data_IF_456938888784
#
_entry.id   IF_456938888784
#
_cell.length_a   1.000
_cell.length_b   1.000
_cell.length_c   1.000
_cell.angle_alpha   90.00
_cell.angle_beta   90.00
_cell.angle_gamma   90.00
#
_symmetry.space_group_name_H-M   'P 1'
#
loop_
_entity.id
_entity.type
_entity.pdbx_description
1 polymer ?
#
# COMPACT_ATOMS: atom_id res chain seq x y z
N UNK A 1 -6.57 -6.23 6.07
CA UNK A 1 -6.58 -5.32 5.10
C UNK A 1 -7.54 -4.86 4.53
N UNK A 2 -7.82 -3.43 4.80
CA UNK A 2 -9.15 -3.27 4.35
C UNK A 2 -8.80 -1.73 3.46
N UNK A 3 -9.59 -1.31 2.87
CA UNK A 3 -9.38 0.17 1.82
C UNK A 3 -9.26 1.11 3.05
N UNK A 4 -8.71 2.31 2.41
CA UNK A 4 -8.62 3.31 2.94
C UNK A 4 -9.90 3.93 3.58
N UNK A 5 -10.86 4.14 2.81
CA UNK A 5 -12.53 4.66 3.88
C UNK A 5 -12.53 3.36 4.67
N UNK A 6 -12.14 2.11 5.42
CA UNK A 6 -11.90 1.33 6.17
C UNK A 6 -11.29 1.90 7.45
N UNK A 7 -10.72 3.28 7.21
CA UNK A 7 -10.14 3.82 8.21
C UNK A 7 -10.65 4.35 9.43
N UNK A 8 -10.45 4.38 10.50
CA UNK A 8 -11.14 4.67 11.80
C UNK A 8 -11.52 6.40 11.39
N UNK A 9 -12.41 6.96 11.77
CA UNK A 9 -12.38 7.94 11.74
C UNK A 9 -12.50 8.63 13.84
N UNK A 10 -11.76 9.34 14.00
CA UNK A 10 -11.63 9.28 15.59
C UNK A 10 -11.90 11.51 16.04
N UNK A 11 -13.01 11.68 16.37
CA UNK A 11 -13.35 12.82 16.37
C UNK A 11 -12.37 13.02 18.01
N UNK A 12 -11.61 14.05 18.35
CA UNK A 12 -10.82 14.46 19.55
C UNK A 12 -11.43 15.34 20.08
N UNK A 13 -10.88 16.51 20.46
CA UNK A 13 -10.53 18.07 21.22
C UNK A 13 -9.80 18.50 19.84
N UNK A 14 -9.21 18.09 19.21
CA UNK A 14 -8.05 18.29 18.56
C UNK A 14 -8.51 18.90 17.37
N UNK A 15 -9.82 17.86 16.75
CA UNK A 15 -10.37 17.99 15.82
C UNK A 15 -10.88 16.31 15.56
N UNK A 16 -11.36 16.09 14.13
CA UNK A 16 -11.39 14.87 13.53
C UNK A 16 -10.38 14.59 12.31
N UNK A 17 -9.42 13.34 12.87
CA UNK A 17 -8.50 12.36 11.77
C UNK A 17 -8.87 11.57 11.67
N UNK A 18 -8.56 10.96 10.45
CA UNK A 18 -8.65 9.10 9.85
C UNK A 18 -7.39 8.61 10.88
N UNK A 19 -7.70 7.25 11.33
CA UNK A 19 -6.66 6.57 11.50
C UNK A 19 -6.49 5.22 10.53
N UNK A 20 -5.42 4.83 10.00
CA UNK A 20 -5.76 3.91 8.86
C UNK A 20 -5.00 2.48 9.43
N UNK A 21 -4.15 3.11 10.68
CA UNK A 21 -3.71 1.65 11.09
C UNK A 21 -4.33 1.50 12.60
N UNK A 22 -5.21 0.22 12.97
CA UNK A 22 -5.96 -0.04 14.08
C UNK A 22 -5.49 -1.12 14.57
N UNK A 23 -4.98 -1.23 15.85
CA UNK A 23 -4.81 -2.38 17.03
C UNK A 23 -6.08 -2.74 17.74
N UNK A 24 -6.19 -3.42 17.82
CA UNK A 24 -7.10 -4.10 18.93
C UNK A 24 -6.68 -5.25 19.42
N UNK A 25 -6.85 -5.05 21.33
CA UNK A 25 -6.27 -6.24 22.08
C UNK A 25 -7.13 -6.88 22.56
N UNK A 26 -7.15 -8.15 23.19
CA UNK A 26 -8.61 -8.94 23.53
C UNK A 26 -7.56 -9.61 24.99
N UNK A 27 -8.27 -9.30 25.76
CA UNK A 27 -8.06 -10.15 26.91
C UNK A 27 -9.23 -11.68 27.95
N UNK A 28 -9.79 -12.17 26.83
CA UNK A 28 -10.16 -13.42 27.61
C UNK A 28 -10.54 -13.98 28.96
N UNK A 29 -11.28 -13.92 29.82
CA UNK A 29 -11.30 -14.88 30.72
C UNK A 29 -10.40 -16.51 30.91
N UNK A 30 -10.51 -16.89 29.61
CA UNK A 30 -10.21 -18.29 29.67
C UNK A 30 -8.41 -18.55 29.49
N UNK A 31 -7.77 -16.96 29.20
CA UNK A 31 -6.57 -17.36 29.01
C UNK A 31 -5.74 -17.43 30.20
N UNK A 32 -6.45 -16.93 31.13
CA UNK A 32 -5.67 -17.05 32.54
C UNK A 32 -6.66 -18.23 33.32
N UNK A 33 -7.79 -19.59 32.46
CA UNK A 33 -8.34 -20.45 33.38
C UNK A 33 -9.23 -19.64 34.36
N UNK A 34 -9.70 -18.05 33.90
CA UNK A 34 -10.80 -17.66 34.57
C UNK A 34 -12.33 -17.37 33.39
N UNK A 35 -13.55 -17.32 34.72
CA UNK A 35 -14.59 -16.78 33.80
C UNK A 35 -14.90 -16.14 34.11
N UNK A 36 -15.74 -15.09 32.87
CA UNK A 36 -16.27 -13.73 33.37
C UNK A 36 -17.14 -13.23 32.36
N UNK A 37 -17.54 -11.73 32.15
CA UNK A 37 -18.39 -11.49 31.38
C UNK A 37 -17.41 -11.22 30.13
N UNK A 38 -18.29 -11.35 28.93
CA UNK A 38 -17.70 -11.06 27.50
C UNK A 38 -18.22 -9.37 27.27
N UNK A 39 -17.93 -8.29 27.51
CA UNK A 39 -19.02 -7.37 27.19
C UNK A 39 -17.85 -6.17 26.29
N UNK A 40 -17.69 -5.21 26.50
CA UNK A 40 -16.44 -4.28 25.71
C UNK A 40 -15.22 -4.20 25.98
N UNK A 41 -14.09 -3.94 25.76
CA UNK A 41 -12.74 -3.97 26.04
C UNK A 41 -12.71 -2.91 27.34
N UNK A 42 -11.76 -3.63 28.49
CA UNK A 42 -11.61 -2.75 29.43
C UNK A 42 -10.45 -1.97 29.43
N UNK A 43 -9.78 -0.86 30.35
CA UNK A 43 -9.17 0.13 30.11
C UNK A 43 -7.91 -0.73 29.93
N UNK A 44 -7.51 -1.96 30.71
CA UNK A 44 -6.43 -2.54 30.58
C UNK A 44 -6.02 -3.34 29.05
N UNK A 45 -7.41 -3.46 28.78
CA UNK A 45 -7.00 -3.97 26.91
C UNK A 45 -7.01 -2.99 26.03
N UNK A 46 -7.36 -1.74 26.16
CA UNK A 46 -7.06 -0.49 25.15
C UNK A 46 -5.73 -0.55 25.50
N UNK A 47 -5.18 0.08 27.36
CA UNK A 47 -4.01 0.41 27.36
C UNK A 47 -2.85 -0.49 26.65
N UNK A 48 -2.85 -1.86 26.71
CA UNK A 48 -1.59 -2.79 26.33
C UNK A 48 -2.21 -2.80 25.09
N UNK A 49 -3.58 -2.55 23.90
CA UNK A 49 -3.48 -2.45 22.52
C UNK A 49 -2.97 -0.97 22.24
N UNK A 50 -2.58 -0.03 23.02
CA UNK A 50 -2.29 0.84 22.60
C UNK A 50 -0.52 1.09 22.78
N UNK A 51 0.04 0.32 23.72
CA UNK A 51 1.31 0.08 24.05
C UNK A 51 2.06 -0.62 22.80
N UNK A 52 0.98 -1.66 22.55
CA UNK A 52 1.61 -2.68 21.43
C UNK A 52 1.40 -2.22 20.00
N UNK A 53 0.51 -1.30 19.55
CA UNK A 53 0.19 -0.46 18.84
C UNK A 53 1.50 0.57 18.15
N UNK A 54 1.34 1.46 19.19
CA UNK A 54 3.25 2.31 19.18
C UNK A 54 4.53 1.82 19.41
N UNK A 55 4.76 0.31 19.82
CA UNK A 55 5.71 -0.70 19.25
C UNK A 55 5.91 -0.42 17.99
N UNK A 56 5.02 -1.47 17.13
CA UNK A 56 5.24 -1.02 15.68
C UNK A 56 4.66 -0.28 14.74
N UNK A 57 4.14 1.06 15.61
CA UNK A 57 3.69 2.01 14.84
C UNK A 57 4.93 2.65 13.84
N UNK A 58 6.22 2.73 14.65
CA UNK A 58 7.28 3.23 14.41
C UNK A 58 8.07 2.60 12.99
N UNK A 59 7.75 1.26 12.65
CA UNK A 59 8.07 0.56 11.41
C UNK A 59 7.43 0.30 10.62
N UNK A 60 6.07 0.65 10.60
CA UNK A 60 4.91 0.67 9.74
C UNK A 60 5.36 2.03 8.00
N UNK A 61 5.10 1.16 6.99
CA UNK A 61 5.30 1.97 5.52
C UNK A 61 4.36 3.36 5.68
N UNK A 62 4.60 4.45 5.04
CA UNK A 62 3.87 5.57 4.65
C UNK A 62 2.56 4.76 3.90
N UNK A 63 1.73 5.35 3.79
CA UNK A 63 0.20 4.92 3.29
C UNK A 63 0.53 5.52 1.96
N UNK A 64 1.42 6.03 1.25
CA UNK A 64 1.54 6.37 -0.41
C UNK A 64 2.65 5.06 -0.70
N UNK A 65 3.09 4.33 0.07
CA UNK A 65 3.85 3.04 -0.46
C UNK A 65 2.95 1.94 0.02
N UNK A 66 2.22 2.03 0.84
CA UNK A 66 0.93 0.76 1.41
C UNK A 66 -0.01 1.51 1.85
N UNK A 67 -1.47 1.89 0.80
CA UNK A 67 -2.05 2.28 0.91
C UNK A 67 -3.16 1.39 1.33
N UNK A 68 -3.09 1.06 2.50
CA UNK A 68 -3.98 -0.07 3.04
C UNK A 68 -4.81 0.54 4.30
N UNK A 69 -5.77 0.57 4.77
CA UNK A 69 -6.43 0.24 6.19
C UNK A 69 -5.61 -0.67 6.82
N UNK A 70 -4.89 -0.73 7.94
CA UNK A 70 -4.41 -1.88 8.75
C UNK A 70 -4.76 -2.00 10.11
N UNK A 71 -5.60 -3.70 9.94
CA UNK A 71 -6.38 -3.98 11.23
C UNK A 71 -5.23 -5.11 11.83
N UNK A 72 -5.05 -4.97 13.16
CA UNK A 72 -4.41 -5.93 14.03
C UNK A 72 -5.59 -6.30 14.59
N UNK A 73 -5.53 -7.20 14.82
CA UNK A 73 -6.36 -7.97 16.59
C UNK A 73 -5.51 -8.80 16.92
N UNK A 74 -5.10 -8.93 18.10
CA UNK A 74 -4.53 -9.63 18.78
C UNK A 74 -5.59 -9.82 20.04
N UNK A 75 -5.48 -11.79 19.84
CA UNK A 75 -6.48 -12.67 21.00
C UNK A 75 -5.32 -13.27 22.07
N UNK A 76 -5.53 -12.59 23.26
CA UNK A 76 -4.71 -13.56 23.83
C UNK A 76 -5.36 -15.10 24.47
N UNK A 77 -4.96 -15.82 23.72
CA UNK A 77 -4.96 -16.63 24.54
C UNK A 77 -4.67 -17.98 25.69
N UNK A 78 -3.02 -17.50 25.59
CA UNK A 78 -3.02 -18.01 27.48
C UNK A 78 -1.88 -16.31 27.79
N UNK A 79 -1.76 -16.10 29.15
CA UNK A 79 -1.33 -15.04 29.68
C UNK A 79 -0.50 -15.75 31.13
N UNK A 80 0.80 -16.04 31.07
CA UNK A 80 0.90 -16.10 32.17
C UNK A 80 2.48 -15.20 32.53
N UNK A 81 2.90 -14.27 31.23
CA UNK A 81 3.61 -13.51 31.24
C UNK A 81 3.55 -12.09 30.41
N UNK A 82 3.91 -11.03 30.16
CA UNK A 82 3.75 -9.96 29.73
C UNK A 82 3.16 -10.15 27.73
N UNK A 83 1.74 -10.63 28.20
CA UNK A 83 0.95 -10.69 26.77
C UNK A 83 0.97 -9.49 25.71
N UNK A 84 1.01 -8.10 26.13
CA UNK A 84 1.23 -6.94 25.13
C UNK A 84 2.46 -7.18 24.96
N UNK A 85 3.76 -7.58 25.22
CA UNK A 85 5.07 -7.70 24.60
C UNK A 85 4.67 -8.39 23.14
N UNK A 86 4.10 -9.86 23.67
CA UNK A 86 3.64 -10.86 22.80
C UNK A 86 2.79 -10.34 21.58
N UNK A 87 2.09 -9.43 22.40
CA UNK A 87 1.22 -8.85 20.74
C UNK A 87 2.29 -8.17 19.90
N UNK A 88 2.84 -7.17 20.29
CA UNK A 88 4.45 -6.63 19.65
C UNK A 88 4.76 -7.82 18.58
N UNK A 89 5.50 -8.32 19.20
CA UNK A 89 6.05 -9.68 18.53
C UNK A 89 5.03 -10.61 17.54
N UNK A 90 4.02 -10.80 17.74
CA UNK A 90 2.86 -11.77 17.13
C UNK A 90 2.19 -10.97 16.04
N UNK A 91 2.31 -9.29 16.37
CA UNK A 91 1.28 -8.22 15.59
C UNK A 91 2.92 -7.98 13.84
N UNK A 92 3.79 -8.41 14.58
CA UNK A 92 4.99 -7.95 13.68
C UNK A 92 5.22 -9.00 12.62
N UNK A 93 5.18 -10.52 13.08
CA UNK A 93 4.97 -11.39 12.21
C UNK A 93 3.47 -11.57 11.09
N UNK A 94 2.42 -11.13 11.71
CA UNK A 94 1.35 -11.70 11.35
C UNK A 94 1.15 -9.85 9.74
N UNK A 95 1.64 -9.26 10.22
CA UNK A 95 1.76 -8.15 9.47
C UNK A 95 2.56 -8.07 8.00
N UNK A 96 4.14 -8.93 8.35
CA UNK A 96 4.80 -9.24 7.33
C UNK A 96 4.30 -10.43 6.52
N UNK A 97 3.71 -11.16 7.52
CA UNK A 97 2.99 -12.50 7.14
C UNK A 97 1.42 -12.31 6.26
N UNK A 98 1.14 -10.66 6.10
CA UNK A 98 0.14 -10.26 5.82
C UNK A 98 0.81 -9.55 4.46
N UNK A 99 2.01 -9.46 4.08
CA UNK A 99 2.59 -8.76 2.90
C UNK A 99 2.81 -7.29 3.17
N UNK A 100 2.28 -6.60 4.76
CA UNK A 100 2.92 -5.62 4.68
C UNK A 100 4.27 -5.19 4.72
N UNK A 101 4.91 -4.13 4.24
CA UNK A 101 6.57 -3.82 4.22
C UNK A 101 6.78 -3.25 5.22
N UNK A 102 7.01 -3.78 6.38
CA UNK A 102 7.40 -2.98 7.57
C UNK A 102 9.09 -2.54 6.93
N UNK A 103 9.44 -1.62 7.74
CA UNK A 103 10.61 -1.37 7.61
C UNK A 103 12.22 -2.65 8.17
N UNK A 104 11.41 -2.57 9.33
CA UNK A 104 12.34 -3.74 10.08
C UNK A 104 11.44 -4.70 11.38
N UNK A 105 11.78 -5.84 11.66
CA UNK A 105 10.95 -6.70 12.59
C UNK A 105 10.61 -6.01 13.74
N UNK A 106 9.95 -6.48 14.53
CA UNK A 106 9.75 -5.39 15.80
C UNK A 106 9.56 -6.56 16.79
N UNK A 107 10.16 -6.91 18.39
CA UNK A 107 10.20 -7.33 19.21
C UNK A 107 9.51 -6.55 20.67
N UNK A 108 8.96 -7.22 21.69
CA UNK A 108 8.82 -6.76 22.85
C UNK A 108 9.74 -7.63 23.75
N UNK A 109 9.89 -7.01 25.11
CA UNK A 109 10.27 -7.95 25.97
C UNK A 109 9.51 -6.82 27.59
N UNK A 110 9.32 -7.80 28.40
CA UNK A 110 9.01 -7.44 29.54
C UNK A 110 10.09 -8.02 30.67
N UNK A 111 10.28 -6.82 31.53
CA UNK A 111 11.49 -6.87 32.89
C UNK A 111 11.09 -6.66 33.98
N UNK A 112 11.15 -7.25 35.17
CA UNK A 112 11.53 -6.52 36.38
C UNK A 112 12.48 -6.27 37.30
N UNK A 113 12.30 -5.21 38.25
CA UNK A 113 13.51 -5.34 38.99
C UNK A 113 12.88 -5.44 40.70
N UNK A 114 13.73 -5.90 41.56
CA UNK A 114 13.72 -6.44 42.76
C UNK A 114 14.79 -5.38 43.48
N UNK A 115 14.62 -4.49 43.95
CA UNK A 115 15.61 -4.13 45.05
C UNK A 115 15.47 -3.75 46.86
N UNK A 116 16.60 -4.60 47.44
CA UNK A 116 16.15 -4.62 48.93
C UNK A 116 18.55 -3.91 48.96
N UNK A 117 17.81 -2.59 49.43
CA UNK A 117 18.74 -1.71 49.90
C UNK A 117 19.31 -0.81 48.96
N UNK A 118 20.79 -1.74 49.14
CA UNK A 118 21.71 -1.15 47.87
C UNK A 118 21.67 -2.46 46.66
N UNK A 119 21.12 -3.81 47.18
CA UNK A 119 21.34 -4.46 46.29
C UNK A 119 19.94 -4.41 45.07
N UNK A 120 20.06 -4.59 44.26
CA UNK A 120 19.06 -5.13 43.02
C UNK A 120 19.30 -6.28 41.76
N UNK A 121 18.16 -6.52 41.19
CA UNK A 121 18.25 -7.73 40.43
C UNK A 121 17.07 -7.11 39.37
N UNK A 122 17.82 -7.53 37.78
CA UNK A 122 17.08 -7.37 37.01
C UNK A 122 16.57 -8.71 36.84
N UNK A 123 14.94 -9.34 36.29
CA UNK A 123 14.39 -10.05 35.63
C UNK A 123 14.34 -10.31 34.24
N UNK A 124 14.49 -10.61 33.40
CA UNK A 124 13.99 -10.94 31.94
C UNK A 124 12.91 -11.59 31.58
N UNK A 125 12.19 -11.27 30.98
CA UNK A 125 10.82 -11.67 30.40
C UNK A 125 9.86 -12.47 31.71
N UNK A 126 9.28 -11.45 32.89
CA UNK A 126 8.80 -11.54 33.95
C UNK A 126 7.46 -12.63 34.06
N UNK A 127 7.32 -12.92 34.43
CA UNK A 127 6.04 -13.92 34.98
C UNK A 127 5.26 -12.81 35.95
N UNK A 128 3.42 -13.24 35.91
CA UNK A 128 2.59 -12.14 36.47
C UNK A 128 3.03 -12.71 37.45
N UNK A 129 3.33 -13.40 38.66
CA UNK A 129 3.75 -13.09 39.91
C UNK A 129 5.18 -12.03 40.33
N UNK A 130 6.06 -12.20 39.10
CA UNK A 130 7.43 -11.04 38.95
C UNK A 130 6.87 -9.68 38.99
N UNK A 131 5.78 -9.61 38.22
CA UNK A 131 5.33 -8.08 37.83
C UNK A 131 4.54 -8.09 39.19
N UNK A 132 3.89 -8.61 40.00
CA UNK A 132 3.15 -8.54 41.20
C UNK A 132 3.81 -8.02 42.59
N UNK A 133 5.11 -8.95 41.97
CA UNK A 133 6.26 -8.45 43.75
C UNK A 133 7.29 -7.51 43.34
N UNK A 134 7.51 -7.21 42.16
CA UNK A 134 8.89 -6.87 41.46
C UNK A 134 8.31 -5.29 42.01
N UNK A 135 9.88 -4.58 42.53
CA UNK A 135 9.21 -3.16 42.87
C UNK A 135 8.86 -2.27 41.31
N UNK A 136 9.76 -2.35 40.45
CA UNK A 136 9.26 -1.86 39.28
C UNK A 136 9.31 -2.74 37.65
N UNK A 137 8.56 -2.72 36.85
CA UNK A 137 8.20 -3.50 35.77
C UNK A 137 8.08 -1.90 34.56
N UNK A 138 8.84 -2.99 33.88
CA UNK A 138 9.03 -2.26 32.42
C UNK A 138 9.17 -2.78 31.08
N UNK A 139 8.31 -2.39 30.16
CA UNK A 139 8.32 -3.14 28.73
C UNK A 139 9.08 -2.25 27.50
N UNK A 140 10.11 -3.01 26.73
CA UNK A 140 10.56 -2.44 25.81
C UNK A 140 10.51 -3.26 24.68
N UNK A 141 9.66 -2.60 23.67
CA UNK A 141 9.63 -2.83 22.38
C UNK A 141 10.55 -2.09 21.26
N UNK A 142 11.10 -2.84 20.01
CA UNK A 142 12.32 -2.24 19.54
C UNK A 142 12.45 -3.23 18.29
N UNK A 143 13.12 -2.64 17.15
CA UNK A 143 14.07 -3.40 16.46
C UNK A 143 15.49 -3.74 17.04
N UNK A 144 16.29 -4.21 15.62
CA UNK A 144 17.50 -4.75 15.77
C UNK A 144 18.59 -3.15 16.23
N UNK A 145 18.02 -2.25 15.60
CA UNK A 145 18.18 -0.39 15.58
C UNK A 145 18.40 0.55 16.54
N UNK A 146 16.76 -0.41 17.41
CA UNK A 146 16.51 1.10 18.40
C UNK A 146 15.26 0.26 19.09
N UNK A 147 14.80 1.12 20.59
CA UNK A 147 13.53 1.06 21.23
C UNK A 147 12.53 2.05 19.83
N UNK A 148 11.57 1.51 19.85
CA UNK A 148 10.28 1.61 19.38
C UNK A 148 9.30 2.32 20.09
N UNK A 149 8.95 1.74 21.40
CA UNK A 149 7.96 2.35 22.47
C UNK A 149 8.93 1.68 23.71
N UNK A 150 8.75 2.54 24.79
CA UNK A 150 9.06 2.08 26.53
C UNK A 150 8.26 2.48 27.00
N UNK A 151 7.39 1.45 27.96
CA UNK A 151 6.87 2.11 29.28
C UNK A 151 7.57 1.25 30.74
N UNK A 152 7.45 1.98 31.17
CA UNK A 152 8.00 1.99 32.94
C UNK A 152 6.72 1.81 33.86
N UNK A 153 6.47 1.53 34.88
CA UNK A 153 5.93 1.64 36.52
C UNK A 153 7.00 1.05 37.44
N UNK A 154 7.03 2.09 38.00
CA UNK A 154 8.16 2.12 39.67
C UNK A 154 6.91 2.17 40.63
N UNK A 155 7.36 1.59 41.00
CA UNK A 155 6.55 1.21 42.57
C UNK A 155 7.75 2.08 43.84
N UNK A 156 8.70 2.04 43.82
CA UNK A 156 9.52 2.51 44.63
C UNK A 156 10.53 3.83 44.64
N UNK A 157 11.14 4.52 45.32
CA UNK A 157 12.30 5.02 45.28
C UNK A 157 13.70 4.62 45.25
N UNK A 158 14.30 5.34 44.49
CA UNK A 158 15.42 5.10 44.26
C UNK A 158 16.19 4.33 43.64
N UNK A 159 15.66 4.56 42.22
CA UNK A 159 16.45 3.87 40.85
C UNK A 159 17.17 4.90 40.35
N UNK A 160 17.98 4.98 39.99
CA UNK A 160 19.57 5.56 39.60
C UNK A 160 19.47 5.31 38.12
N UNK A 161 20.12 6.06 37.33
CA UNK A 161 20.81 6.21 35.70
C UNK A 161 21.55 4.46 35.46
N UNK A 162 22.40 4.27 36.73
CA UNK A 162 23.08 3.19 36.23
C UNK A 162 22.12 1.88 36.49
N UNK A 163 21.37 2.06 37.17
CA UNK A 163 20.07 0.64 37.62
C UNK A 163 19.80 0.43 35.98
N UNK A 164 19.25 1.83 35.74
CA UNK A 164 18.42 1.93 34.10
C UNK A 164 19.55 1.79 33.05
N UNK A 165 20.33 1.90 32.72
CA UNK A 165 21.22 1.60 31.97
C UNK A 165 21.25 -0.56 32.03
N UNK A 166 21.87 -0.88 33.45
CA UNK A 166 22.16 -2.07 32.80
C UNK A 166 20.69 -2.61 32.72
N UNK A 167 19.63 -2.13 33.53
CA UNK A 167 18.06 -3.12 33.24
C UNK A 167 17.52 -2.67 31.69
N UNK A 168 18.08 -1.98 30.50
CA UNK A 168 17.95 -1.35 29.40
C UNK A 168 18.62 -2.24 28.73
N UNK A 169 20.25 -2.44 28.64
CA UNK A 169 20.84 -3.73 28.36
C UNK A 169 20.95 -4.88 28.37
N UNK A 170 20.28 -5.19 29.58
CA UNK A 170 19.40 -6.44 29.25
C UNK A 170 18.23 -6.91 28.77
N UNK A 171 17.05 -5.64 28.71
CA UNK A 171 16.24 -6.02 27.87
C UNK A 171 16.73 -5.65 26.66
N UNK A 172 17.77 -5.03 26.03
CA UNK A 172 17.90 -5.53 24.45
C UNK A 172 18.73 -7.05 24.43
N UNK A 173 19.68 -6.99 24.62
CA UNK A 173 19.76 -8.33 24.59
C UNK A 173 18.92 -9.16 24.61
N UNK A 174 18.03 -9.21 25.12
CA UNK A 174 16.71 -10.34 25.87
C UNK A 174 15.34 -10.28 24.12
N UNK A 175 15.80 -8.86 23.83
CA UNK A 175 15.07 -8.37 22.71
C UNK A 175 15.11 -8.71 21.22
N UNK A 176 16.54 -8.77 21.29
CA UNK A 176 17.52 -9.38 20.22
C UNK A 176 17.42 -10.85 20.02
N UNK A 177 17.76 -11.36 21.27
CA UNK A 177 16.93 -12.83 21.53
C UNK A 177 15.79 -13.35 20.72
N UNK A 178 14.92 -12.59 21.02
CA UNK A 178 13.55 -12.91 20.90
C UNK A 178 13.19 -12.69 19.25
N UNK A 179 13.61 -11.30 18.87
CA UNK A 179 13.84 -11.12 17.01
C UNK A 179 14.67 -12.29 16.43
N UNK A 180 15.88 -12.63 17.08
CA UNK A 180 16.64 -13.71 16.34
C UNK A 180 15.73 -14.93 16.38
N UNK A 181 14.58 -15.95 17.21
CA UNK A 181 13.81 -16.46 17.18
C UNK A 181 12.42 -16.38 16.31
N UNK A 182 11.90 -14.79 16.14
CA UNK A 182 11.02 -14.88 15.27
C UNK A 182 11.75 -14.45 13.35
N UNK A 183 12.92 -15.11 13.39
CA UNK A 183 13.38 -13.96 12.18
C UNK A 183 13.83 -15.72 11.55
N UNK A 184 13.77 -16.39 12.16
CA UNK A 184 13.96 -17.96 11.94
C UNK A 184 12.33 -18.49 11.22
N UNK A 185 11.39 -17.84 11.17
CA UNK A 185 9.79 -18.44 11.10
C UNK A 185 9.97 -17.19 9.29
N UNK A 186 9.70 -16.06 9.85
CA UNK A 186 9.67 -14.79 9.16
C UNK A 186 10.62 -13.76 9.21
N UNK A 187 11.45 -13.60 8.11
CA UNK A 187 12.91 -12.65 8.62
C UNK A 187 12.38 -11.19 7.83
N UNK A 188 11.55 -11.38 7.05
CA UNK A 188 11.17 -10.33 5.74
C UNK A 188 9.09 -10.27 5.68
N UNK A 189 9.13 -9.32 5.38
CA UNK A 189 7.84 -9.19 4.87
C UNK A 189 7.51 -10.25 3.54
N UNK A 190 6.17 -10.91 2.97
CA UNK A 190 6.21 -11.24 1.93
C UNK A 190 6.48 -10.28 0.66
N UNK A 191 6.18 -10.43 -0.53
CA UNK A 191 6.38 -9.96 -1.46
C UNK A 191 4.90 -8.79 -1.81
N UNK A 192 4.15 -10.36 -1.67
CA UNK A 192 2.61 -9.73 -2.15
C UNK A 192 1.57 -10.02 -0.82
N UNK A 193 0.73 -9.71 -1.26
CA UNK A 193 -0.75 -9.51 -0.22
C UNK A 193 -1.39 -10.86 -0.81
N UNK A 194 -2.43 -11.08 -0.02
CA UNK A 194 -3.41 -12.35 0.01
C UNK A 194 -3.99 -12.56 -1.27
N UNK A 195 -4.18 -13.19 -1.91
CA UNK A 195 -5.25 -13.35 -3.14
C UNK A 195 -6.57 -12.91 -2.27
N UNK A 196 -7.02 -13.12 -0.88
CA UNK A 196 -8.38 -12.43 -0.45
C UNK A 196 -8.13 -11.30 0.13
N UNK A 197 -6.86 -10.42 0.08
CA UNK A 197 -7.18 -9.15 0.62
C UNK A 197 -7.45 -8.01 -0.55
N UNK A 198 -8.14 -7.20 0.03
CA UNK A 198 -8.58 -6.10 -1.56
C UNK A 198 -7.45 -5.61 -2.21
N UNK A 199 -6.91 -5.63 -3.49
CA UNK A 199 -6.49 -5.14 -4.15
C UNK A 199 -6.22 -3.74 -4.75
N UNK A 200 -5.02 -3.20 -4.06
CA UNK A 200 -4.65 -1.63 -4.18
C UNK A 200 -3.44 -1.43 -5.97
N UNK A 201 -4.09 0.02 -5.94
CA UNK A 201 -2.75 0.41 -7.16
C UNK A 201 -2.75 2.16 -6.80
N UNK A 202 -2.17 2.79 -6.56
CA UNK A 202 -1.55 4.00 -6.85
C UNK A 202 -1.05 4.24 -8.14
N UNK A 203 -1.95 5.26 -9.23
CA UNK A 203 -0.97 5.54 -10.23
C UNK A 203 -1.16 7.37 -10.47
N UNK A 204 -0.04 7.73 -11.02
CA UNK A 204 0.04 9.47 -10.99
C UNK A 204 -0.57 9.77 -12.33
N UNK A 205 -1.52 10.37 -13.02
CA UNK A 205 -1.73 11.27 -14.23
C UNK A 205 -1.66 12.31 -14.51
N UNK A 206 -1.17 13.06 -15.49
CA UNK A 206 -1.43 14.67 -15.35
C UNK A 206 -2.26 14.85 -15.41
N UNK A 207 -2.16 16.34 -14.76
CA UNK A 207 -3.45 17.34 -14.27
C UNK A 207 -4.58 17.36 -15.45
N UNK A 208 -4.04 17.88 -16.51
CA UNK A 208 -4.83 17.94 -17.52
C UNK A 208 -5.83 17.05 -18.27
N UNK A 209 -5.47 15.75 -18.20
CA UNK A 209 -6.12 14.76 -18.10
C UNK A 209 -6.96 14.00 -17.24
N UNK A 210 -7.02 14.41 -15.49
CA UNK A 210 -8.06 14.64 -14.86
C UNK A 210 -9.57 13.56 -14.84
N UNK A 211 -10.02 14.98 -16.54
CA UNK A 211 -10.88 16.00 -17.04
C UNK A 211 -11.86 14.58 -17.83
N UNK A 212 -10.40 13.77 -18.57
CA UNK A 212 -11.16 12.84 -19.05
C UNK A 212 -11.10 11.24 -18.91
N UNK A 213 -10.69 10.87 -17.82
CA UNK A 213 -11.10 9.75 -16.34
C UNK A 213 -11.94 10.39 -15.73
N UNK A 214 -12.10 11.02 -15.15
CA UNK A 214 -13.63 11.42 -14.91
C UNK A 214 -14.45 11.65 -15.97
N UNK A 215 -14.50 12.04 -16.97
CA UNK A 215 -15.42 12.28 -17.75
C UNK A 215 -16.22 13.31 -17.69
N UNK A 216 -17.45 13.84 -18.39
CA UNK A 216 -18.29 14.59 -18.25
C UNK A 216 -19.68 13.90 -16.94
N UNK A 217 -19.74 15.15 -16.12
CA UNK A 217 -20.50 14.35 -14.90
C UNK A 217 -20.05 13.20 -13.89
N UNK A 218 -18.84 12.57 -14.24
CA UNK A 218 -18.33 11.52 -13.97
C UNK A 218 -18.93 10.55 -14.47
N UNK A 219 -18.94 10.36 -16.00
CA UNK A 219 -19.76 9.09 -16.59
C UNK A 219 -18.17 8.27 -16.99
N UNK A 220 -17.37 8.80 -17.66
CA UNK A 220 -16.23 7.69 -17.95
C UNK A 220 -16.09 7.07 -16.28
N UNK A 221 -15.83 7.83 -15.01
CA UNK A 221 -15.50 7.08 -13.77
C UNK A 221 -16.31 5.96 -13.28
N UNK A 222 -17.66 6.00 -13.70
CA UNK A 222 -18.86 5.38 -13.56
C UNK A 222 -18.38 3.81 -14.34
N UNK A 223 -17.92 3.95 -15.49
CA UNK A 223 -18.15 3.19 -16.41
C UNK A 223 -16.72 2.07 -16.17
N UNK A 224 -15.83 2.95 -15.46
CA UNK A 224 -14.43 2.30 -15.36
C UNK A 224 -14.88 1.36 -14.33
N UNK A 225 -15.62 2.14 -12.98
CA UNK A 225 -15.74 1.49 -11.76
C UNK A 225 -16.87 -0.01 -12.03
N UNK A 226 -17.82 0.56 -12.82
CA UNK A 226 -18.78 -0.76 -13.52
C UNK A 226 -18.64 -1.92 -14.01
N UNK A 227 -17.59 -1.87 -15.01
CA UNK A 227 -17.05 -2.79 -15.68
C UNK A 227 -15.52 -3.46 -15.35
N UNK A 228 -14.63 -2.44 -14.29
CA UNK A 228 -13.60 -3.34 -13.23
C UNK A 228 -14.26 -3.73 -12.20
N UNK A 229 -15.26 -3.74 -11.87
CA UNK A 229 -15.73 -3.82 -10.20
C UNK A 229 -14.97 -2.99 -9.38
N UNK A 230 -13.45 -2.26 -9.95
CA UNK A 230 -12.91 -1.66 -8.72
C UNK A 230 -13.38 -0.45 -8.35
N UNK A 231 -13.10 0.36 -7.18
CA UNK A 231 -13.63 1.39 -6.62
C UNK A 231 -12.92 2.61 -6.80
N UNK A 232 -12.58 3.56 -7.99
CA UNK A 232 -11.69 4.80 -8.70
C UNK A 232 -11.57 6.25 -7.83
N UNK A 233 -10.98 6.48 -6.70
CA UNK A 233 -10.94 7.75 -6.01
C UNK A 233 -9.92 8.60 -7.01
N UNK A 234 -9.67 9.90 -6.92
CA UNK A 234 -9.33 10.49 -7.84
C UNK A 234 -8.59 12.01 -7.13
N UNK A 235 -7.90 11.98 -6.88
CA UNK A 235 -7.38 13.85 -6.35
C UNK A 235 -6.86 14.76 -6.72
N UNK A 236 -7.23 15.91 -6.72
CA UNK A 236 -7.07 17.03 -7.33
C UNK A 236 -5.51 17.47 -7.92
N UNK A 237 -4.59 16.80 -7.36
CA UNK A 237 -3.23 16.45 -7.68
C UNK A 237 -2.96 15.66 -8.39
N UNK A 238 -4.06 14.53 -9.12
CA UNK A 238 -3.96 13.79 -10.60
C UNK A 238 -3.63 12.34 -9.73
N UNK A 239 -3.46 11.75 -8.50
CA UNK A 239 -3.04 10.58 -7.54
C UNK A 239 -4.72 10.06 -8.05
N UNK A 240 -4.64 8.79 -8.49
CA UNK A 240 -5.62 7.78 -9.14
C UNK A 240 -5.13 6.98 -7.81
N UNK A 241 -6.25 6.23 -6.88
CA UNK A 241 -5.88 5.48 -5.93
C UNK A 241 -7.65 4.58 -6.65
N UNK A 242 -6.98 3.19 -7.15
CA UNK A 242 -7.84 1.94 -7.61
C UNK A 242 -7.90 1.05 -6.63
N UNK A 243 -9.27 0.65 -5.79
CA UNK A 243 -9.45 -0.13 -4.99
C UNK A 243 -10.28 -1.36 -5.56
N UNK A 244 -9.60 -2.36 -5.92
CA UNK A 244 -10.39 -3.76 -6.27
C UNK A 244 -10.42 -4.82 -5.44
N UNK A 245 -11.99 -5.58 -5.25
CA UNK A 245 -11.51 -6.78 -4.53
C UNK A 245 -10.90 -7.78 -4.26
N UNK A 246 -10.23 -7.74 -5.86
CA UNK A 246 -9.11 -8.76 -5.99
C UNK A 246 -7.78 -7.83 -6.81
N UNK A 247 -6.95 -8.83 -7.29
CA UNK A 247 -5.94 -8.40 -8.09
C UNK A 247 -6.40 -8.40 -10.31
N UNK A 248 -7.33 -9.16 -10.10
CA UNK A 248 -7.90 -8.59 -11.52
C UNK A 248 -8.86 -7.59 -11.64
N UNK A 249 -9.93 -7.46 -10.86
CA UNK A 249 -10.34 -5.95 -11.15
C UNK A 249 -9.15 -4.61 -11.19
N UNK A 250 -8.40 -4.72 -9.92
CA UNK A 250 -7.31 -3.92 -9.79
C UNK A 250 -6.68 -3.54 -11.39
N UNK A 251 -6.15 -4.61 -12.09
CA UNK A 251 -5.40 -4.54 -12.97
C UNK A 251 -5.99 -4.28 -14.37
N UNK A 252 -7.48 -4.70 -14.48
CA UNK A 252 -8.63 -4.03 -15.64
C UNK A 252 -8.72 -2.54 -15.08
N UNK A 253 -9.09 -2.35 -13.99
CA UNK A 253 -9.23 -0.75 -13.90
C UNK A 253 -8.23 0.02 -14.33
N UNK A 254 -6.69 -0.55 -13.65
CA UNK A 254 -5.57 0.25 -14.30
C UNK A 254 -5.52 0.12 -16.15
N UNK A 255 -5.83 -1.02 -16.51
CA UNK A 255 -5.47 -0.68 -18.28
C UNK A 255 -6.77 0.23 -18.79
N UNK A 256 -8.26 -0.01 -18.11
CA UNK A 256 -8.89 0.40 -18.95
C UNK A 256 -8.34 2.42 -18.65
N UNK A 257 -8.08 3.01 -16.92
CA UNK A 257 -7.65 4.40 -16.81
C UNK A 257 -5.75 4.85 -18.06
N UNK A 258 -5.39 3.69 -18.34
CA UNK A 258 -4.20 3.61 -19.11
C UNK A 258 -4.66 3.58 -20.49
N UNK A 259 -5.71 2.80 -20.85
CA UNK A 259 -6.21 3.58 -22.02
C UNK A 259 -6.92 4.59 -22.74
N UNK A 260 -6.92 5.37 -21.51
CA UNK A 260 -7.83 6.31 -21.51
C UNK A 260 -6.59 7.61 -21.54
N UNK A 261 -5.61 7.72 -20.18
CA UNK A 261 -4.76 8.50 -20.57
C UNK A 261 -3.48 8.52 -21.49
N UNK A 262 -3.76 7.44 -22.33
CA UNK A 262 -2.07 7.02 -23.33
C UNK A 262 -2.26 7.81 -24.04
N UNK A 263 -1.18 8.18 -24.49
CA UNK A 263 -0.82 9.22 -25.32
C UNK A 263 -0.18 8.75 -26.67
N UNK A 264 -0.63 9.23 -27.56
CA UNK A 264 0.41 9.20 -28.89
C UNK A 264 1.73 9.48 -29.30
N UNK A 265 2.78 8.72 -28.65
CA UNK A 265 4.00 9.38 -28.32
C UNK A 265 4.84 9.24 -29.70
N UNK A 266 5.60 10.04 -29.79
CA UNK A 266 5.97 11.03 -31.17
C UNK A 266 6.98 9.38 -31.36
N UNK A 267 6.81 8.51 -32.87
CA UNK A 267 7.66 7.80 -33.13
C UNK A 267 7.10 6.43 -32.74
N UNK A 268 6.10 6.56 -32.11
CA UNK A 268 5.72 5.41 -31.62
C UNK A 268 4.74 4.54 -33.04
N UNK A 269 4.54 3.44 -33.35
CA UNK A 269 3.40 2.73 -34.25
C UNK A 269 2.48 2.59 -33.72
N UNK A 270 1.06 2.58 -34.33
CA UNK A 270 -0.06 2.14 -34.23
C UNK A 270 -1.06 1.46 -34.61
N UNK A 271 -1.49 1.09 -34.05
CA UNK A 271 -2.71 0.36 -35.65
C UNK A 271 -3.93 0.99 -35.22
N UNK A 272 -4.68 1.89 -36.33
CA UNK A 272 -5.78 3.00 -36.09
C UNK A 272 -6.26 2.21 -37.37
N UNK A 273 -7.58 3.37 -36.76
CA UNK A 273 -9.19 3.07 -37.94
C UNK A 273 -9.31 3.84 -38.83
N UNK A 274 -9.49 4.23 -39.86
CA UNK A 274 -9.32 5.06 -40.69
C UNK A 274 -10.79 5.74 -40.28
N UNK A 275 -11.34 6.70 -39.66
CA UNK A 275 -12.67 7.05 -39.43
C UNK A 275 -12.97 8.05 -40.53
N UNK A 276 -12.53 8.94 -41.22
CA UNK A 276 -13.30 9.75 -42.71
C UNK A 276 -11.73 10.21 -43.56
N UNK A 277 -12.45 10.39 -44.45
CA UNK A 277 -11.02 10.39 -45.55
C UNK A 277 -11.79 12.19 -45.94
N UNK A 278 -10.60 12.79 -46.36
CA UNK A 278 -11.29 14.31 -46.80
C UNK A 278 -9.87 14.29 -47.81
N UNK A 279 -10.00 15.37 -49.47
CA UNK A 279 -9.36 15.98 -50.31
C UNK A 279 -7.89 16.15 -49.74
N UNK A 280 -7.33 16.38 -48.88
CA UNK A 280 -5.85 16.26 -48.23
C UNK A 280 -5.57 15.50 -47.36
N UNK A 281 -6.12 14.22 -46.80
CA UNK A 281 -5.54 13.55 -46.12
C UNK A 281 -6.69 12.36 -45.68
N UNK A 282 -6.10 11.53 -44.77
CA UNK A 282 -7.41 11.03 -43.63
C UNK A 282 -6.96 10.83 -42.38
N UNK A 283 -8.22 10.98 -41.50
CA UNK A 283 -8.07 11.06 -40.48
C UNK A 283 -8.21 9.39 -40.09
N UNK A 284 -7.24 9.15 -38.91
CA UNK A 284 -6.89 7.97 -38.37
C UNK A 284 -7.34 8.16 -37.11
N UNK A 285 -8.16 6.85 -36.57
CA UNK A 285 -8.69 6.89 -34.71
C UNK A 285 -7.59 5.98 -34.57
N UNK A 286 -6.40 6.65 -33.66
CA UNK A 286 -5.44 5.60 -33.12
C UNK A 286 -5.70 5.09 -31.55
N UNK A 287 -5.97 6.19 -30.73
CA UNK A 287 -6.75 5.59 -29.93
C UNK A 287 -7.96 6.43 -29.07
N UNK A 288 -9.23 5.71 -28.09
CA UNK A 288 -10.17 5.93 -27.96
C UNK A 288 -10.37 7.79 -27.86
N UNK A 289 -11.24 8.45 -28.65
CA UNK A 289 -11.12 9.64 -28.64
C UNK A 289 -9.68 10.50 -28.76
N UNK A 290 -9.12 9.76 -29.78
CA UNK A 290 -7.53 10.45 -30.55
C UNK A 290 -6.91 10.58 -31.87
N UNK A 291 -7.74 11.37 -32.74
CA UNK A 291 -7.95 11.44 -34.24
C UNK A 291 -6.38 11.84 -34.50
N UNK A 292 -5.76 11.34 -35.83
CA UNK A 292 -4.72 11.85 -35.83
C UNK A 292 -4.90 11.82 -37.78
N UNK A 293 -3.83 12.74 -38.57
CA UNK A 293 -4.14 13.32 -39.61
C UNK A 293 -2.75 12.58 -40.22
N UNK A 294 -2.76 11.68 -41.59
CA UNK A 294 -2.32 11.79 -42.43
C UNK A 294 -2.65 12.55 -43.22
N UNK A 295 -1.38 13.52 -43.90
CA UNK A 295 -1.15 14.35 -45.28
C UNK A 295 -1.28 13.44 -46.05
N UNK A 296 -1.95 13.72 -47.56
CA UNK A 296 -1.78 13.22 -48.55
C UNK A 296 -0.19 12.70 -49.13
N UNK A 297 0.65 13.12 -48.85
CA UNK A 297 2.11 12.98 -48.92
C UNK A 297 2.56 12.18 -48.37
N UNK A 298 2.16 12.33 -47.16
CA UNK A 298 2.57 10.36 -46.24
C UNK A 298 1.84 9.31 -46.44
N UNK A 299 1.13 9.25 -47.15
CA UNK A 299 0.44 8.10 -47.48
C UNK A 299 1.43 6.70 -48.52
N UNK A 300 2.06 7.34 -49.11
CA UNK A 300 3.12 6.56 -50.22
C UNK A 300 4.37 7.28 -50.23
N UNK A 301 4.96 6.76 -50.98
CA UNK A 301 6.34 7.54 -51.82
C UNK A 301 6.16 7.70 -53.11
N UNK A 302 5.19 7.27 -53.92
CA UNK A 302 4.66 7.90 -55.07
C UNK A 302 3.61 8.64 -55.38
N UNK A 303 3.36 9.92 -56.07
CA UNK A 303 2.05 10.62 -56.46
C UNK A 303 0.90 9.82 -56.38
N UNK A 304 0.31 10.53 -55.34
CA UNK A 304 -1.11 9.89 -55.19
C UNK A 304 -1.78 11.02 -55.42
N UNK A 305 -2.74 10.43 -56.73
CA UNK A 305 -3.67 11.23 -57.15
C UNK A 305 -5.31 11.43 -56.37
N UNK A 306 -5.54 10.22 -56.06
CA UNK A 306 -6.58 9.97 -55.38
C UNK A 306 -6.58 8.85 -53.82
N UNK A 307 -6.89 9.33 -53.00
CA UNK A 307 -6.29 8.73 -51.75
C UNK A 307 -7.69 7.45 -51.71
N UNK A 308 -8.77 7.85 -52.28
CA UNK A 308 -9.70 6.63 -52.10
C UNK A 308 -9.17 5.36 -52.78
N UNK A 309 -7.89 5.19 -53.09
CA UNK A 309 -7.76 3.94 -54.10
C UNK A 309 -6.43 3.64 -52.92
N UNK A 310 -6.59 4.13 -52.10
CA UNK A 310 -5.18 3.45 -50.93
C UNK A 310 -5.96 3.09 -49.73
N UNK A 311 -6.64 3.95 -49.03
CA UNK A 311 -7.48 3.76 -47.68
C UNK A 311 -9.01 3.98 -48.14
N UNK A 312 -9.72 2.54 -47.17
CA UNK A 312 -11.38 2.96 -47.34
C UNK A 312 -11.71 3.56 -45.71
N UNK A 313 -12.62 4.18 -45.73
CA UNK A 313 -13.50 4.43 -44.17
C UNK A 313 -13.46 2.85 -43.24
N UNK A 314 -12.93 2.85 -42.55
CA UNK A 314 -12.98 1.70 -41.53
C UNK A 314 -12.00 0.77 -41.72
N UNK A 315 -11.05 0.65 -42.90
CA UNK A 315 -9.99 0.07 -42.84
C UNK A 315 -8.82 0.28 -41.58
N UNK A 316 -8.25 -0.67 -40.99
CA UNK A 316 -7.25 -0.95 -40.30
C UNK A 316 -5.64 -0.29 -41.05
N UNK A 317 -4.99 0.10 -40.54
CA UNK A 317 -3.85 0.81 -41.23
C UNK A 317 -2.66 0.58 -39.50
N UNK A 318 -1.57 0.74 -40.58
CA UNK A 318 -0.46 0.72 -39.07
C UNK A 318 0.23 2.09 -39.76
N UNK A 319 0.08 2.66 -38.73
CA UNK A 319 0.84 4.46 -38.84
C UNK A 319 1.83 4.88 -37.85
N UNK A 320 2.86 5.43 -38.32
CA UNK A 320 3.94 6.27 -36.82
C UNK A 320 3.19 7.88 -37.01
N UNK A 321 3.38 8.13 -35.20
CA UNK A 321 3.35 9.47 -34.95
C UNK A 321 4.59 10.24 -35.25
N UNK A 322 4.59 11.48 -36.23
CA UNK A 322 5.50 12.25 -36.64
C UNK A 322 5.22 13.70 -35.28
N UNK A 323 4.57 13.72 -35.13
CA UNK A 323 4.82 15.14 -34.62
C UNK A 323 3.50 15.36 -33.89
N UNK A 324 3.64 15.92 -32.83
CA UNK A 324 2.83 16.73 -32.23
C UNK A 324 2.17 18.41 -31.97
N UNK A 325 1.33 18.71 -32.98
CA UNK A 325 0.79 20.32 -32.98
C UNK A 325 0.74 20.51 -31.51
N UNK A 326 0.88 22.07 -31.65
CA UNK A 326 0.88 22.73 -30.00
C UNK A 326 -1.20 23.11 -29.56
N UNK A 327 -1.84 22.65 -30.55
CA UNK A 327 -2.66 22.31 -30.23
C UNK A 327 -3.70 21.20 -30.10
N UNK A 328 -2.71 19.94 -29.62
CA UNK A 328 -3.04 18.21 -29.46
C UNK A 328 -3.18 17.46 -31.01
N UNK A 329 -2.82 18.05 -32.07
CA UNK A 329 -3.55 17.30 -33.17
C UNK A 329 -1.86 16.63 -33.85
N UNK A 330 -2.51 15.36 -33.68
CA UNK A 330 -1.30 14.16 -34.09
C UNK A 330 -1.23 14.00 -35.76
N UNK A 331 -0.19 14.38 -36.12
CA UNK A 331 0.37 13.90 -37.43
C UNK A 331 1.26 12.58 -37.70
N UNK A 332 0.06 11.96 -38.50
CA UNK A 332 0.65 10.70 -38.61
C UNK A 332 0.98 10.18 -40.10
N UNK A 333 1.58 9.63 -39.82
CA UNK A 333 2.75 9.14 -41.49
C UNK A 333 2.54 7.31 -42.21
N UNK A 334 2.21 7.08 -43.23
CA UNK A 334 2.04 5.81 -43.34
C UNK A 334 3.45 5.42 -44.08
N UNK A 335 4.22 6.77 -44.51
CA UNK A 335 5.17 6.40 -45.18
C UNK A 335 6.43 5.86 -44.63
N UNK A 336 6.73 6.52 -43.33
CA UNK A 336 7.97 5.78 -42.71
C UNK A 336 7.57 4.68 -41.80
N UNK A 337 6.49 3.82 -41.78
CA UNK A 337 6.68 2.55 -41.57
C UNK A 337 7.48 1.65 -42.92
N UNK A 338 8.47 1.08 -41.86
CA UNK A 338 9.52 0.26 -42.58
C UNK A 338 9.30 -1.36 -42.59
N UNK A 339 9.61 -1.97 -43.13
CA UNK A 339 9.37 -3.42 -43.34
C UNK A 339 9.88 -3.75 -41.75
N UNK A 340 10.59 -3.55 -41.30
CA UNK A 340 11.49 -3.74 -39.67
C UNK A 340 10.39 -3.20 -39.15
N UNK A 341 10.11 -2.27 -38.48
CA UNK A 341 8.96 -1.52 -37.47
C UNK A 341 7.54 -2.53 -37.98
N UNK A 342 7.17 -3.02 -39.12
CA UNK A 342 6.01 -3.96 -39.15
C UNK A 342 6.24 -5.21 -38.40
N UNK A 343 7.72 -5.69 -38.63
CA UNK A 343 8.15 -7.16 -37.66
C UNK A 343 8.20 -6.87 -36.39
N UNK A 344 8.78 -5.66 -36.20
CA UNK A 344 8.93 -5.41 -34.65
C UNK A 344 7.40 -5.24 -33.75
N UNK A 345 6.43 -4.90 -34.46
CA UNK A 345 5.07 -4.42 -34.17
C UNK A 345 4.35 -5.86 -33.96
N UNK A 346 4.95 -6.64 -34.59
CA UNK A 346 4.46 -8.47 -34.70
C UNK A 346 4.58 -8.85 -33.40
N UNK A 347 6.01 -8.55 -33.03
CA UNK A 347 6.74 -9.66 -32.22
C UNK A 347 6.18 -8.97 -30.96
N UNK A 348 5.82 -7.74 -30.74
CA UNK A 348 5.44 -7.18 -29.07
C UNK A 348 4.10 -7.41 -29.23
N UNK A 349 3.05 -7.76 -30.59
CA UNK A 349 1.83 -8.38 -29.98
C UNK A 349 1.26 -9.82 -29.55
N UNK A 350 2.73 -10.48 -29.29
CA UNK A 350 2.61 -11.92 -29.28
C UNK A 350 3.08 -12.11 -27.42
#
# INVERSE_FOLDING_TARGET
LGAIRDSQLIEGLEGSRKEAFMFHYNFPPFCVGETGFMSGPKRREIGHGKLAKRGVQAVMPKEDDFPYAIRVVSEITESNGSSSMASVCGSSLAMMDAGVPLSAPVAGIAMGLIKEGERFSVITDILGDEDHLGDMDFKVAGTEKGVTALQMDIKIQGINEEIMEIALNQAHEARIHILGVMNKVLPKARETVSENAPSMAMMKVDSDKIRDVIGKGGATIRSITEESGASVDIDDDGNIRIYGEDAASRDKAIELIQTITAEAEVGQLYMGKVARIVDFGAFITILPGKDGLVHISQISADRVENIGEYLNEGQDVLVKVMDLDARGRIKLSIKEVTDEDKAAFAADAE
#
